data_IF_505698776392
#
_entry.id   IF_505698776392
#
_cell.length_a   1.000
_cell.length_b   1.000
_cell.length_c   1.000
_cell.angle_alpha   90.00
_cell.angle_beta   90.00
_cell.angle_gamma   90.00
#
_symmetry.space_group_name_H-M   'P 1'
#
loop_
_entity.id
_entity.type
_entity.pdbx_description
1 polymer ?
#
# COMPACT_ATOMS: atom_id res chain seq x y z
N UNK A 1 3.84 22.13 0.40
CA UNK A 1 4.27 20.98 -0.05
C UNK A 1 4.92 19.64 1.20
N UNK A 2 4.19 19.08 1.17
CA UNK A 2 4.33 17.90 2.69
C UNK A 2 5.64 17.96 2.59
N UNK A 3 6.18 18.17 4.29
CA UNK A 3 7.91 18.06 4.03
C UNK A 3 8.39 16.54 4.62
N UNK A 4 7.41 15.89 4.71
CA UNK A 4 7.64 14.35 4.87
C UNK A 4 7.72 13.50 3.81
N UNK A 5 7.84 13.69 2.57
CA UNK A 5 7.66 12.93 1.02
C UNK A 5 9.40 12.87 0.72
N UNK A 6 9.92 13.47 0.86
CA UNK A 6 11.20 13.63 0.49
C UNK A 6 12.37 12.25 0.82
N UNK A 7 12.18 12.14 1.78
CA UNK A 7 13.11 10.66 2.50
C UNK A 7 12.40 9.56 1.65
N UNK A 8 13.72 8.98 0.86
CA UNK A 8 13.12 7.61 -0.10
C UNK A 8 13.29 6.93 0.84
N UNK A 9 13.63 6.43 2.27
CA UNK A 9 13.18 5.48 2.96
C UNK A 9 11.78 4.98 3.41
N UNK A 10 10.97 6.33 3.10
CA UNK A 10 9.24 6.83 3.76
C UNK A 10 8.80 5.82 2.32
N UNK A 11 9.03 5.80 0.90
CA UNK A 11 8.68 4.97 0.15
C UNK A 11 9.14 3.95 -0.63
N UNK A 12 9.73 3.55 0.55
CA UNK A 12 10.11 2.14 -0.09
C UNK A 12 9.35 0.73 0.11
N UNK A 13 8.72 0.22 -0.62
CA UNK A 13 8.42 -1.49 -0.85
C UNK A 13 8.22 -2.76 0.70
N UNK A 14 7.96 -2.65 1.30
CA UNK A 14 8.03 -3.62 2.21
C UNK A 14 6.99 -5.16 1.75
N UNK A 15 7.85 -5.94 1.55
CA UNK A 15 7.29 -7.56 1.49
C UNK A 15 7.18 -8.22 2.61
N UNK A 16 5.98 -8.73 3.43
CA UNK A 16 6.40 -9.67 4.08
C UNK A 16 6.97 -11.35 4.00
N UNK A 17 7.50 -11.80 4.54
CA UNK A 17 7.09 -13.14 4.33
C UNK A 17 6.15 -14.07 4.46
N UNK A 18 5.68 -15.12 3.48
CA UNK A 18 4.64 -16.18 3.37
C UNK A 18 4.01 -16.33 5.01
N UNK A 19 4.53 -16.73 5.70
CA UNK A 19 4.39 -16.91 7.24
C UNK A 19 3.51 -16.22 7.81
N UNK A 20 4.44 -15.09 8.36
CA UNK A 20 4.12 -14.19 8.49
C UNK A 20 3.15 -12.96 8.26
N UNK A 21 3.13 -13.04 6.33
CA UNK A 21 1.66 -12.38 6.11
C UNK A 21 0.83 -13.26 6.58
N UNK A 22 0.61 -14.46 6.17
CA UNK A 22 -0.64 -15.71 7.07
C UNK A 22 -1.00 -15.33 8.62
N UNK A 23 0.02 -14.95 9.18
CA UNK A 23 -0.56 -14.79 10.56
C UNK A 23 -1.21 -13.45 10.89
N UNK A 24 -0.72 -12.52 9.76
CA UNK A 24 -1.14 -11.07 10.16
C UNK A 24 -2.88 -11.17 9.38
N UNK A 25 -3.06 -11.84 8.46
CA UNK A 25 -4.54 -12.13 7.54
C UNK A 25 -5.72 -12.88 8.69
N UNK A 26 -4.78 -13.68 9.65
CA UNK A 26 -5.35 -14.55 10.32
C UNK A 26 -6.03 -13.78 11.59
N UNK A 27 -5.35 -12.83 11.55
CA UNK A 27 -5.78 -11.80 13.16
C UNK A 27 -6.44 -10.97 12.48
N UNK A 28 -6.73 -10.40 11.50
CA UNK A 28 -7.43 -9.26 10.56
C UNK A 28 -8.31 -9.97 10.13
N UNK A 29 -8.71 -11.62 10.00
CA UNK A 29 -10.20 -12.04 9.63
C UNK A 29 -10.93 -12.34 11.06
N UNK A 30 -10.19 -12.64 12.01
CA UNK A 30 -10.95 -12.57 13.35
C UNK A 30 -11.45 -10.86 13.74
N UNK A 31 -10.43 -10.06 13.62
CA UNK A 31 -10.88 -9.01 14.13
C UNK A 31 -12.21 -8.58 13.25
N UNK A 32 -12.23 -8.31 12.02
CA UNK A 32 -13.63 -8.37 11.14
C UNK A 32 -14.80 -8.85 11.25
N UNK A 33 -14.07 -10.04 11.94
CA UNK A 33 -15.35 -11.15 12.42
C UNK A 33 -16.24 -10.81 13.59
N UNK A 34 -15.35 -10.22 14.84
CA UNK A 34 -15.93 -9.56 15.94
C UNK A 34 -16.11 -8.19 16.21
N UNK A 35 -15.84 -7.77 15.45
CA UNK A 35 -16.13 -6.21 15.29
C UNK A 35 -17.78 -6.12 14.84
N UNK A 36 -18.42 -5.26 15.84
CA UNK A 36 -19.93 -4.76 15.64
C UNK A 36 -19.76 -3.79 14.34
N UNK A 37 -19.05 -2.65 14.12
CA UNK A 37 -19.28 -1.62 13.00
C UNK A 37 -17.79 -1.95 12.15
N UNK A 38 -17.33 -2.58 10.85
CA UNK A 38 -15.60 -2.69 10.68
C UNK A 38 -16.12 -1.55 9.00
N UNK A 39 -15.35 -0.29 9.43
CA UNK A 39 -14.84 0.56 8.46
C UNK A 39 -13.89 0.75 7.87
N UNK A 40 -13.71 0.14 5.89
CA UNK A 40 -12.33 0.35 5.64
C UNK A 40 -12.61 1.82 5.00
N UNK A 41 -11.12 2.44 5.08
CA UNK A 41 -10.69 3.82 4.24
C UNK A 41 -9.73 3.39 3.01
N UNK A 42 -9.56 3.35 2.10
CA UNK A 42 -8.78 3.02 0.79
C UNK A 42 -8.33 4.31 0.07
N UNK A 43 -7.42 4.00 -0.69
CA UNK A 43 -6.71 4.98 -1.66
C UNK A 43 -6.61 4.82 -2.60
N UNK A 44 -5.55 5.68 -3.34
CA UNK A 44 -5.24 5.13 -5.28
C UNK A 44 -4.64 3.56 -5.56
N UNK A 45 -4.04 3.54 -4.69
CA UNK A 45 -3.14 1.67 -4.40
C UNK A 45 -4.09 0.56 -4.51
N UNK A 46 -5.00 0.67 -4.36
CA UNK A 46 -6.37 -0.53 -4.49
C UNK A 46 -6.31 -0.80 -5.91
N UNK A 47 -6.22 0.65 -6.85
CA UNK A 47 -6.52 0.60 -8.60
C UNK A 47 -5.46 -0.02 -9.13
N UNK A 48 -3.99 -0.24 -8.66
CA UNK A 48 -2.88 -0.65 -9.23
C UNK A 48 -3.00 -1.61 -10.29
N UNK A 49 -3.55 -2.49 -9.48
CA UNK A 49 -3.71 -4.02 -10.05
C UNK A 49 -4.92 -3.96 -10.87
N UNK A 50 -5.63 -2.86 -11.26
CA UNK A 50 -6.03 -2.16 -12.63
C UNK A 50 -5.70 -2.00 -13.71
N UNK A 51 -4.63 -1.53 -13.67
CA UNK A 51 -3.73 -0.71 -14.26
C UNK A 51 -3.65 0.77 -14.14
N UNK A 52 -4.52 1.50 -13.04
CA UNK A 52 -4.56 2.98 -12.66
C UNK A 52 -3.91 3.02 -11.92
N UNK A 53 -2.16 4.00 -12.25
CA UNK A 53 -1.20 4.14 -11.57
C UNK A 53 -1.42 4.83 -9.93
N UNK A 54 -1.19 4.75 -9.23
CA UNK A 54 -1.06 5.99 -7.44
C UNK A 54 -0.33 7.26 -8.08
N UNK A 55 -0.31 7.74 -6.94
CA UNK A 55 0.46 9.23 -6.68
C UNK A 55 1.90 9.16 -6.23
N UNK A 56 2.52 7.62 -5.52
CA UNK A 56 3.11 8.25 -4.55
C UNK A 56 4.30 6.98 -4.56
N UNK A 57 3.80 6.26 -5.11
CA UNK A 57 4.96 4.93 -5.47
C UNK A 57 6.29 5.24 -6.18
N UNK A 58 7.67 4.88 -5.28
CA UNK A 58 9.04 5.03 -5.42
C UNK A 58 9.53 4.88 -7.11
N UNK A 59 10.38 5.31 -7.32
CA UNK A 59 10.90 4.98 -8.78
C UNK A 59 12.02 3.27 -8.65
N UNK A 60 11.43 2.47 -7.73
CA UNK A 60 11.90 1.18 -7.89
C UNK A 60 10.88 0.58 -7.46
N UNK A 61 9.67 0.73 -7.23
CA UNK A 61 8.58 0.17 -7.64
C UNK A 61 8.21 -1.07 -8.10
N UNK A 62 7.51 -2.42 -7.57
CA UNK A 62 7.30 -3.68 -8.20
C UNK A 62 6.23 -3.19 -8.87
N UNK A 63 5.52 -2.62 -9.35
CA UNK A 63 4.21 -2.46 -9.85
C UNK A 63 4.68 -1.90 -11.34
N UNK A 64 3.57 -2.70 -12.01
CA UNK A 64 3.72 -2.33 -13.26
C UNK A 64 3.11 -1.15 -14.09
N UNK A 65 2.27 -0.46 -13.31
CA UNK A 65 1.58 0.89 -13.20
C UNK A 65 2.95 1.60 -13.16
N UNK A 66 4.17 1.54 -13.21
CA UNK A 66 5.36 2.22 -12.98
C UNK A 66 5.09 3.44 -11.77
N UNK A 67 6.41 4.44 -11.72
CA UNK A 67 5.86 5.23 -10.18
C UNK A 67 4.91 5.85 -10.56
N UNK A 68 4.60 6.70 -9.00
CA UNK A 68 3.53 7.44 -8.72
C UNK A 68 3.85 8.22 -9.62
N UNK A 69 2.52 8.98 -10.15
CA UNK A 69 1.78 10.20 -10.75
C UNK A 69 3.20 11.50 -10.36
N UNK A 70 2.97 11.49 -9.09
CA UNK A 70 4.24 12.79 -8.71
C UNK A 70 5.34 12.60 -8.14
N UNK A 71 6.03 11.17 -8.36
CA UNK A 71 7.53 10.94 -8.59
C UNK A 71 7.82 11.13 -10.01
N UNK A 72 7.10 11.06 -10.98
CA UNK A 72 7.93 11.46 -12.63
C UNK A 72 7.54 12.90 -12.65
N UNK A 73 7.12 13.77 -12.17
CA UNK A 73 7.07 15.29 -11.93
C UNK A 73 8.11 15.79 -11.07
#
# INVERSE_FOLDING_TARGET
MAHGISDPENRKEHFDAATKLNEKLNLLSQWIKESEHFIVFTGAGISTSTGIPDFRSGMDTVLKTRPGEWELE
#
